data_IF_216047365786
#
_entry.id   IF_216047365786
#
_cell.length_a   1.000
_cell.length_b   1.000
_cell.length_c   1.000
_cell.angle_alpha   90.00
_cell.angle_beta   90.00
_cell.angle_gamma   90.00
#
_symmetry.space_group_name_H-M   'P 1'
#
loop_
_entity.id
_entity.type
_entity.pdbx_description
1 polymer ?
#
# COMPACT_ATOMS: atom_id res chain seq x y z
N UNK A 1 6.09 13.60 10.14
CA UNK A 1 4.87 14.22 10.16
C UNK A 1 4.05 13.01 10.59
N UNK A 2 3.33 12.29 11.41
CA UNK A 2 2.54 11.66 11.68
C UNK A 2 1.35 11.64 11.28
N UNK A 3 0.71 10.84 10.24
CA UNK A 3 -0.36 10.61 9.95
C UNK A 3 -1.92 10.09 11.13
N UNK A 4 -2.46 10.67 11.33
CA UNK A 4 -3.14 10.53 12.43
C UNK A 4 -4.05 9.12 11.96
N UNK A 5 -3.96 8.03 13.37
CA UNK A 5 -4.05 6.32 13.30
C UNK A 5 -5.70 6.45 12.70
N UNK A 6 -6.67 6.96 13.32
CA UNK A 6 -7.80 7.76 12.71
C UNK A 6 -8.11 7.73 11.34
N UNK A 7 -7.34 8.50 10.58
CA UNK A 7 -7.20 8.55 9.22
C UNK A 7 -6.54 7.42 8.54
N UNK A 8 -5.32 6.87 8.74
CA UNK A 8 -5.05 5.57 8.52
C UNK A 8 -5.83 4.14 8.02
N UNK A 9 -7.07 4.59 9.56
CA UNK A 9 -7.98 3.48 9.40
C UNK A 9 -8.81 3.19 7.99
N UNK A 10 -9.46 4.45 7.79
CA UNK A 10 -10.37 4.95 6.56
C UNK A 10 -9.75 3.94 5.52
N UNK A 11 -8.39 4.02 5.20
CA UNK A 11 -7.60 3.30 4.25
C UNK A 11 -7.93 2.24 3.98
N UNK A 12 -8.09 0.95 4.86
CA UNK A 12 -8.24 -0.12 5.33
C UNK A 12 -9.62 -0.90 4.27
N UNK A 13 -9.51 -1.91 3.95
CA UNK A 13 -10.50 -2.58 3.35
C UNK A 13 -10.46 -3.85 4.21
N UNK A 14 -11.55 -4.06 5.15
CA UNK A 14 -11.81 -5.01 6.07
C UNK A 14 -11.90 -6.17 5.48
N UNK A 15 -10.80 -7.29 5.87
CA UNK A 15 -11.06 -8.61 5.89
C UNK A 15 -9.99 -8.60 4.33
N UNK A 16 -9.02 -7.83 3.89
CA UNK A 16 -8.28 -7.68 3.09
C UNK A 16 -6.87 -8.17 3.30
N UNK A 17 -6.42 -8.78 4.64
CA UNK A 17 -5.57 -9.25 4.77
C UNK A 17 -5.38 -10.23 4.91
N UNK A 18 -5.01 -11.47 3.64
CA UNK A 18 -5.37 -12.52 3.78
C UNK A 18 -3.79 -13.44 3.24
N UNK A 19 -4.03 -14.57 3.37
CA UNK A 19 -2.91 -15.32 3.22
C UNK A 19 -3.24 -15.80 1.47
N UNK A 20 -2.32 -15.69 0.80
CA UNK A 20 -2.51 -16.59 -0.67
C UNK A 20 -1.35 -17.47 -1.28
N UNK A 21 -1.03 -18.59 -2.01
CA UNK A 21 -0.53 -19.55 -2.69
C UNK A 21 1.42 -18.92 -2.43
N UNK A 22 1.16 -17.49 -2.30
CA UNK A 22 2.91 -16.53 -2.65
C UNK A 22 3.21 -16.02 -1.66
N UNK A 23 2.14 -15.68 -0.54
CA UNK A 23 2.66 -14.95 0.46
C UNK A 23 0.84 -14.13 1.12
N UNK A 24 1.38 -13.33 1.32
CA UNK A 24 -0.32 -12.53 1.63
C UNK A 24 -0.72 -11.42 0.43
N UNK A 25 -1.80 -11.03 0.49
CA UNK A 25 -2.23 -9.71 0.27
C UNK A 25 -3.15 -8.76 1.02
N UNK A 26 -3.07 -7.37 0.84
CA UNK A 26 -3.85 -6.74 2.14
C UNK A 26 -4.33 -5.45 1.09
N UNK A 27 -5.44 -4.82 1.32
CA UNK A 27 -5.70 -3.38 0.71
C UNK A 27 -6.20 -2.34 1.00
N UNK A 28 -5.32 -1.41 0.28
CA UNK A 28 -5.71 -0.06 0.33
C UNK A 28 -6.53 0.65 -0.14
N UNK A 29 -7.88 0.98 0.09
CA UNK A 29 -9.05 1.76 -0.45
C UNK A 29 -8.51 3.49 -0.09
N UNK A 30 -8.64 4.17 -1.10
CA UNK A 30 -8.62 5.88 -1.44
C UNK A 30 -9.64 6.04 -0.54
N UNK A 31 -10.10 6.58 0.52
CA UNK A 31 -11.50 7.14 0.44
C UNK A 31 -11.42 8.58 0.94
N UNK A 32 -10.72 9.26 1.33
CA UNK A 32 -10.08 10.27 1.60
C UNK A 32 -9.97 11.71 0.52
N UNK A 33 -9.14 11.75 -0.38
CA UNK A 33 -8.70 12.71 -1.34
C UNK A 33 -7.71 12.15 -2.29
N UNK A 34 -7.93 12.53 -3.59
CA UNK A 34 -6.97 12.27 -5.00
C UNK A 34 -5.81 12.69 -3.76
N UNK A 35 -4.46 11.58 -3.96
CA UNK A 35 -3.42 11.41 -2.97
C UNK A 35 -2.53 10.73 -3.85
N UNK A 36 -1.41 11.39 -3.78
CA UNK A 36 0.54 10.45 -4.59
C UNK A 36 0.92 9.64 -3.41
N UNK A 37 0.73 8.64 -3.50
CA UNK A 37 2.04 7.97 -3.01
C UNK A 37 3.61 7.66 -3.76
N UNK A 38 4.49 8.68 -2.73
CA UNK A 38 6.05 8.84 -3.20
C UNK A 38 6.99 7.45 -2.63
N UNK A 39 6.24 6.79 -1.96
CA UNK A 39 7.06 6.07 -0.57
C UNK A 39 6.77 4.73 -0.79
N UNK A 40 7.30 3.55 -0.39
CA UNK A 40 6.67 2.67 0.58
C UNK A 40 7.71 2.19 1.18
N UNK A 41 7.69 2.45 2.75
CA UNK A 41 9.02 1.60 2.92
C UNK A 41 9.15 0.01 3.66
N UNK A 42 9.72 -1.13 4.03
CA UNK A 42 9.58 -2.09 4.47
C UNK A 42 8.20 -2.23 5.18
N UNK A 43 7.84 -3.51 5.19
CA UNK A 43 6.19 -3.98 5.92
C UNK A 43 7.03 -5.07 6.80
N UNK A 44 6.31 -5.18 8.12
CA UNK A 44 6.16 -6.18 8.75
C UNK A 44 5.21 -6.50 9.02
N UNK A 45 5.36 -7.58 8.99
CA UNK A 45 3.84 -8.91 9.35
C UNK A 45 5.00 -10.10 10.05
N UNK A 46 3.88 -10.17 11.11
CA UNK A 46 3.92 -10.93 12.22
C UNK A 46 5.74 -11.23 12.67
N UNK A 47 6.05 -10.46 12.64
CA UNK A 47 7.78 -9.86 12.87
C UNK A 47 8.75 -10.50 11.69
N UNK A 48 7.92 -10.27 10.88
CA UNK A 48 8.94 -10.76 9.21
C UNK A 48 9.03 -9.76 9.21
N UNK A 49 10.25 -8.76 8.54
CA UNK A 49 10.41 -7.51 7.97
C UNK A 49 10.77 -7.93 6.60
N UNK A 50 9.90 -7.71 5.31
CA UNK A 50 9.63 -7.56 3.97
C UNK A 50 10.14 -6.09 3.30
N UNK A 51 11.27 -6.02 2.95
CA UNK A 51 12.47 -5.11 2.25
C UNK A 51 10.97 -4.92 1.13
N UNK A 52 11.41 -3.38 0.47
CA UNK A 52 10.69 -2.82 -0.85
C UNK A 52 10.06 -3.72 -1.36
N UNK A 53 11.61 -4.17 -2.10
CA UNK A 53 11.56 -5.46 -3.18
C UNK A 53 11.10 -6.29 -3.32
N UNK A 54 10.64 -6.83 -2.22
CA UNK A 54 9.82 -8.03 -2.39
C UNK A 54 8.55 -8.03 -1.90
N UNK A 55 7.57 -6.17 -2.25
CA UNK A 55 6.35 -5.52 -2.17
C UNK A 55 6.41 -5.52 -3.70
N UNK A 56 4.64 -6.15 -3.82
CA UNK A 56 4.12 -5.79 -5.10
C UNK A 56 2.90 -5.22 -4.91
N UNK A 57 2.54 -3.73 -5.37
CA UNK A 57 1.46 -2.85 -5.45
C UNK A 57 0.41 -3.20 -6.60
N UNK A 58 -0.31 -3.70 -6.48
CA UNK A 58 -1.65 -3.81 -7.91
C UNK A 58 -2.64 -2.66 -7.60
N UNK A 59 -2.26 -1.40 -8.13
CA UNK A 59 -3.09 0.20 -7.91
C UNK A 59 -3.53 -0.52 -9.53
N UNK A 60 -2.71 0.20 -10.56
CA UNK A 60 -3.22 0.47 -11.97
C UNK A 60 -2.52 -0.81 -12.72
N UNK A 61 -1.25 -0.28 -12.34
CA UNK A 61 -0.64 -1.86 -12.94
C UNK A 61 0.75 -2.30 -11.82
N UNK A 62 0.84 -3.58 -11.10
CA UNK A 62 1.59 -4.20 -11.12
C UNK A 62 3.40 -3.84 -10.70
N UNK A 63 3.83 -2.85 -9.45
CA UNK A 63 4.70 -2.49 -9.35
C UNK A 63 5.81 -2.69 -8.05
N UNK A 64 7.28 -2.99 -8.36
CA UNK A 64 7.74 -3.29 -6.70
C UNK A 64 7.61 -1.73 -5.94
N UNK A 65 7.52 -2.04 -4.63
CA UNK A 65 7.20 -1.07 -3.45
C UNK A 65 8.97 0.32 -3.99
N UNK A 66 9.93 -0.59 -4.22
CA UNK A 66 11.10 0.20 -4.58
C UNK A 66 11.23 0.82 -5.77
N UNK A 67 10.04 0.84 -6.69
CA UNK A 67 10.10 1.81 -7.83
C UNK A 67 9.28 2.78 -7.64
N UNK A 68 8.28 3.08 -6.73
CA UNK A 68 7.56 4.11 -6.00
C UNK A 68 8.94 5.18 -5.54
N UNK A 69 8.67 6.34 -6.45
CA UNK A 69 9.58 7.41 -5.79
C UNK A 69 9.28 8.41 -6.39
N UNK A 70 9.73 9.99 -5.49
CA UNK A 70 9.18 10.94 -6.16
C UNK A 70 9.22 11.38 -7.47
N UNK A 71 10.17 10.66 -8.46
CA UNK A 71 10.83 10.67 -9.77
C UNK A 71 9.53 9.64 -10.31
N UNK A 72 9.00 8.72 -10.00
CA UNK A 72 7.87 7.66 -10.31
C UNK A 72 6.41 7.52 -9.04
N UNK A 73 5.98 8.72 -9.45
CA UNK A 73 4.59 8.24 -8.12
C UNK A 73 3.93 7.35 -8.53
N UNK A 74 3.19 6.77 -7.62
CA UNK A 74 1.98 6.01 -7.70
C UNK A 74 0.77 7.10 -7.49
N UNK A 75 0.15 7.75 -8.03
CA UNK A 75 -1.14 8.28 -8.17
C UNK A 75 -2.25 7.50 -7.79
N UNK A 76 -2.88 7.48 -6.48
CA UNK A 76 -4.60 6.83 -6.39
C UNK A 76 -5.75 8.01 -6.05
N UNK A 77 -6.51 7.73 -7.18
CA UNK A 77 -7.70 8.33 -7.20
C UNK A 77 -8.46 7.83 -6.15
N UNK A 78 -9.44 8.87 -5.75
CA UNK A 78 -10.73 8.37 -4.97
C UNK A 78 -11.38 7.22 -5.64
N UNK A 79 -11.66 6.22 -4.51
CA UNK A 79 -11.97 5.15 -4.75
C UNK A 79 -11.24 3.83 -5.18
N UNK A 80 -10.56 4.43 -5.55
CA UNK A 80 -9.55 2.60 -6.26
C UNK A 80 -8.90 2.00 -4.81
N UNK A 81 -8.82 0.76 -4.99
CA UNK A 81 -7.94 -0.10 -4.19
C UNK A 81 -7.00 -0.42 -5.01
N UNK A 82 -6.21 -0.42 -3.91
CA UNK A 82 -4.58 -0.89 -4.18
C UNK A 82 -3.51 -2.20 -3.21
#
# INVERSE_FOLDING_TARGET
MAIPTALLRRFYVGQSLRNNGDGFEFQLANRIAPTTIVSLGPIEVDGELFAPDQIIIRASKPRKASEIREGAPLFLSMGKVA
#
